data_IF_102726211707
#
_entry.id   IF_102726211707
#
_cell.length_a   1.000
_cell.length_b   1.000
_cell.length_c   1.000
_cell.angle_alpha   90.00
_cell.angle_beta   90.00
_cell.angle_gamma   90.00
#
_symmetry.space_group_name_H-M   'P 1'
#
loop_
_entity.id
_entity.type
_entity.pdbx_description
1 polymer ?
#
# COMPACT_ATOMS: atom_id res chain seq x y z
N UNK A 1 12.04 -81.44 18.13
CA UNK A 1 10.46 -81.33 18.31
C UNK A 1 10.50 -79.61 18.34
N UNK A 2 9.64 -78.61 18.52
CA UNK A 2 9.47 -77.36 18.07
C UNK A 2 9.72 -76.43 17.08
N UNK A 3 9.62 -77.18 15.44
CA UNK A 3 9.65 -76.41 14.56
C UNK A 3 8.77 -75.38 14.14
N UNK A 4 7.71 -74.91 15.41
CA UNK A 4 6.45 -74.29 15.64
C UNK A 4 6.93 -72.96 15.99
N UNK A 5 7.70 -72.44 16.49
CA UNK A 5 7.91 -71.49 17.58
C UNK A 5 7.96 -70.56 16.51
N UNK A 6 8.55 -70.32 15.43
CA UNK A 6 8.87 -69.43 13.96
C UNK A 6 7.29 -68.90 13.20
N UNK A 7 6.36 -69.76 13.50
CA UNK A 7 5.24 -69.28 12.72
C UNK A 7 4.38 -68.36 13.92
N UNK A 8 3.91 -68.39 15.25
CA UNK A 8 3.34 -67.52 16.15
C UNK A 8 3.91 -65.86 16.34
N UNK A 9 5.21 -66.11 16.31
CA UNK A 9 5.98 -64.54 15.94
C UNK A 9 5.81 -63.27 15.43
N UNK A 10 5.57 -64.26 13.59
CA UNK A 10 5.17 -63.13 12.60
C UNK A 10 3.69 -62.51 12.34
N UNK A 11 3.11 -63.38 12.83
CA UNK A 11 1.56 -63.06 12.90
C UNK A 11 1.31 -61.61 14.03
N UNK A 12 1.60 -61.71 15.20
CA UNK A 12 1.88 -60.95 16.14
C UNK A 12 3.00 -59.36 15.60
N UNK A 13 3.69 -59.80 15.35
CA UNK A 13 4.67 -58.44 14.52
C UNK A 13 3.10 -57.75 13.58
N UNK A 14 3.11 -58.70 12.29
CA UNK A 14 2.01 -57.99 11.43
C UNK A 14 0.76 -57.38 12.18
N UNK A 15 0.51 -57.34 13.15
CA UNK A 15 -1.02 -56.55 13.84
C UNK A 15 -0.11 -55.61 14.64
N UNK A 16 1.03 -55.52 15.30
CA UNK A 16 1.63 -53.93 15.87
C UNK A 16 1.95 -53.31 14.39
N UNK A 17 2.11 -53.71 13.97
CA UNK A 17 2.44 -53.01 12.49
C UNK A 17 1.64 -51.85 11.41
N UNK A 18 0.60 -52.46 12.09
CA UNK A 18 -0.59 -51.76 11.26
C UNK A 18 -1.30 -50.94 12.54
N UNK A 19 -1.00 -50.81 13.42
CA UNK A 19 -1.71 -49.86 14.82
C UNK A 19 -0.61 -47.96 14.79
N UNK A 20 0.56 -48.63 13.45
CA UNK A 20 2.05 -47.37 13.35
C UNK A 20 1.60 -46.67 12.34
N UNK A 21 0.23 -46.73 11.51
CA UNK A 21 -0.42 -46.42 10.10
C UNK A 21 -1.23 -45.28 10.33
N UNK A 22 -1.09 -44.65 11.83
CA UNK A 22 -1.94 -43.16 11.95
C UNK A 22 -1.13 -42.28 12.21
N UNK A 23 0.35 -41.78 12.23
CA UNK A 23 0.76 -40.70 12.62
C UNK A 23 1.68 -39.85 11.65
N UNK A 24 0.70 -39.68 10.36
CA UNK A 24 0.90 -38.33 9.73
C UNK A 24 0.00 -38.09 9.18
N UNK A 25 -0.93 -37.26 9.46
CA UNK A 25 -1.81 -36.00 9.12
C UNK A 25 -1.02 -35.08 8.52
N UNK A 26 -1.10 -35.44 7.10
CA UNK A 26 0.60 -34.21 6.61
C UNK A 26 -0.94 -33.45 6.17
N UNK A 27 -1.92 -33.00 7.40
CA UNK A 27 -2.81 -31.89 7.08
C UNK A 27 -1.92 -30.38 6.59
N UNK A 28 -2.06 -29.97 5.62
CA UNK A 28 -1.08 -28.86 5.44
C UNK A 28 -1.30 -27.76 6.62
N UNK A 29 -0.24 -27.36 7.65
CA UNK A 29 -0.58 -26.56 8.31
C UNK A 29 -0.50 -25.29 7.78
N UNK A 30 -1.78 -24.08 7.69
CA UNK A 30 -1.80 -23.19 7.45
C UNK A 30 -0.49 -22.72 8.10
N UNK A 31 0.23 -22.21 6.81
CA UNK A 31 1.57 -21.19 7.01
C UNK A 31 0.97 -20.26 7.18
N UNK A 32 0.66 -19.51 8.37
CA UNK A 32 0.76 -18.00 8.34
C UNK A 32 1.74 -17.54 7.98
N UNK A 33 1.36 -16.15 7.02
CA UNK A 33 2.35 -14.92 6.93
C UNK A 33 2.93 -14.73 7.78
N UNK A 34 4.68 -14.85 7.73
CA UNK A 34 5.17 -14.82 8.94
C UNK A 34 5.81 -12.67 8.44
N UNK A 35 5.19 -12.36 9.62
CA UNK A 35 5.71 -11.08 9.76
C UNK A 35 7.34 -10.65 9.80
N UNK A 36 7.79 -10.21 8.42
CA UNK A 36 8.96 -9.93 8.84
C UNK A 36 9.67 -8.54 9.65
N UNK A 37 8.79 -7.67 9.26
CA UNK A 37 8.88 -6.51 10.19
C UNK A 37 7.82 -5.65 10.04
N UNK A 38 7.45 -5.10 11.06
CA UNK A 38 6.34 -3.69 11.37
C UNK A 38 6.76 -2.33 11.44
N UNK A 39 6.57 -1.27 11.16
CA UNK A 39 6.99 0.07 11.00
C UNK A 39 5.58 0.81 11.26
N UNK A 40 6.35 2.23 11.93
CA UNK A 40 4.79 3.00 12.10
C UNK A 40 5.45 4.28 10.97
N UNK A 41 4.62 5.05 10.52
CA UNK A 41 5.30 6.21 9.46
C UNK A 41 3.58 7.37 10.43
N UNK A 42 4.33 8.67 10.23
CA UNK A 42 3.52 9.62 10.94
C UNK A 42 4.67 10.62 11.79
N UNK A 43 3.65 11.38 12.31
CA UNK A 43 4.02 12.15 13.54
C UNK A 43 3.40 12.05 14.67
N UNK A 44 3.02 13.22 15.28
CA UNK A 44 2.26 13.46 16.59
C UNK A 44 0.92 13.90 16.12
N UNK A 45 0.20 13.93 15.11
CA UNK A 45 -1.43 14.11 15.07
C UNK A 45 -0.96 13.17 13.85
N UNK A 46 -2.67 13.22 13.59
CA UNK A 46 -3.41 12.03 13.05
C UNK A 46 -2.64 11.63 11.30
N UNK A 47 -2.64 10.86 10.80
CA UNK A 47 -1.65 10.14 9.78
C UNK A 47 -2.50 9.27 9.27
N UNK A 48 -2.96 9.11 7.65
CA UNK A 48 -3.26 7.84 7.53
C UNK A 48 -2.82 7.65 6.23
N UNK A 49 -2.61 6.62 5.75
CA UNK A 49 -2.23 5.88 4.79
C UNK A 49 -3.19 4.95 3.53
N UNK A 50 -3.32 5.72 2.51
CA UNK A 50 -4.32 5.39 1.84
C UNK A 50 -3.94 3.98 0.24
N UNK A 51 -2.52 4.21 0.25
CA UNK A 51 -2.32 3.56 -0.74
C UNK A 51 -0.38 3.36 -0.64
N UNK A 52 0.08 2.37 -1.36
CA UNK A 52 1.23 1.16 -1.06
C UNK A 52 1.79 0.50 -2.26
N UNK A 53 2.98 0.64 -2.77
CA UNK A 53 3.50 0.16 -4.05
C UNK A 53 4.88 -0.66 -3.81
N UNK A 54 5.12 -1.16 -4.03
CA UNK A 54 6.85 -1.41 -4.42
C UNK A 54 7.24 -0.69 -5.04
N UNK A 55 8.55 -0.35 -4.60
CA UNK A 55 9.19 0.52 -6.28
C UNK A 55 10.46 -0.44 -6.66
N UNK A 56 10.96 -0.34 -8.36
CA UNK A 56 11.63 -1.42 -8.57
C UNK A 56 12.79 -1.38 -7.94
N UNK A 57 13.14 -0.63 -7.37
CA UNK A 57 14.34 -0.79 -5.98
C UNK A 57 14.43 -1.53 -4.66
N UNK A 58 13.04 -2.45 -5.28
CA UNK A 58 12.54 -2.99 -3.75
C UNK A 58 12.27 -2.18 -2.96
N UNK A 59 11.91 -0.98 -2.70
CA UNK A 59 11.33 -0.06 -1.43
C UNK A 59 10.37 -0.40 -1.61
N UNK A 60 9.40 0.77 -1.10
CA UNK A 60 8.09 1.07 -1.10
C UNK A 60 7.85 2.62 -0.73
N UNK A 61 6.59 3.05 -1.89
CA UNK A 61 6.00 4.31 -1.77
C UNK A 61 4.84 3.99 -1.69
N UNK A 62 4.36 4.87 -0.03
CA UNK A 62 3.10 5.12 0.70
C UNK A 62 2.96 6.41 0.37
N UNK A 63 1.59 6.56 -0.11
CA UNK A 63 1.19 7.78 -0.19
C UNK A 63 -0.50 7.79 0.77
N UNK A 64 -0.84 9.26 1.37
CA UNK A 64 -2.24 9.24 2.14
C UNK A 64 -2.21 10.60 2.65
N UNK A 65 -2.66 11.40 3.69
CA UNK A 65 -3.24 12.60 4.32
C UNK A 65 -2.30 12.57 5.43
N UNK A 66 -1.48 13.59 5.86
CA UNK A 66 -0.94 14.20 7.16
C UNK A 66 -1.26 15.17 7.82
N UNK A 67 -1.55 15.43 8.73
CA UNK A 67 -2.05 16.42 9.81
C UNK A 67 -0.55 16.87 10.45
N UNK A 68 0.36 16.22 10.67
CA UNK A 68 1.84 16.13 11.38
C UNK A 68 2.38 16.90 10.92
N UNK A 69 2.74 16.92 10.04
CA UNK A 69 3.75 18.27 8.20
C UNK A 69 2.60 18.57 7.24
N UNK A 70 3.65 19.67 6.97
CA UNK A 70 3.33 20.52 5.82
C UNK A 70 2.42 21.57 6.54
N UNK A 71 2.24 22.51 5.09
CA UNK A 71 1.34 23.88 5.56
C UNK A 71 0.28 23.77 6.08
N UNK A 72 -0.30 24.72 7.26
CA UNK A 72 -1.32 24.85 7.70
C UNK A 72 -1.53 23.73 8.49
N UNK A 73 -0.88 22.82 9.13
CA UNK A 73 -0.94 21.90 9.82
C UNK A 73 -0.35 22.68 11.41
N UNK A 74 -1.16 21.77 12.20
CA UNK A 74 -1.69 20.63 12.63
C UNK A 74 -3.60 21.03 12.15
N UNK A 75 -4.19 22.17 12.04
CA UNK A 75 -5.53 22.37 11.42
C UNK A 75 -6.26 21.64 10.31
N UNK A 76 -5.31 21.72 9.26
CA UNK A 76 -5.66 20.76 7.96
C UNK A 76 -4.24 19.93 7.43
N UNK A 77 -4.80 18.66 6.53
CA UNK A 77 -3.96 17.54 6.16
C UNK A 77 -2.76 18.03 4.79
N UNK A 78 -1.81 17.65 4.50
CA UNK A 78 -1.58 17.69 3.66
C UNK A 78 -1.61 16.22 2.55
N UNK A 79 -1.24 16.32 1.45
CA UNK A 79 -0.35 15.15 1.09
C UNK A 79 0.72 14.41 1.21
N UNK A 80 0.78 13.20 1.87
CA UNK A 80 1.86 12.66 2.62
C UNK A 80 2.12 11.74 1.30
N UNK A 81 3.45 11.73 1.13
CA UNK A 81 4.12 10.49 0.35
C UNK A 81 5.46 10.21 0.87
N UNK A 82 5.98 8.94 1.21
CA UNK A 82 6.53 8.18 2.32
C UNK A 82 7.41 7.51 1.07
N UNK A 83 8.68 7.78 0.76
CA UNK A 83 9.55 6.20 0.46
C UNK A 83 10.23 5.89 1.38
N UNK A 84 10.51 4.22 1.41
CA UNK A 84 11.35 3.50 2.09
C UNK A 84 11.87 3.11 1.39
N UNK A 85 12.93 2.27 2.44
CA UNK A 85 14.07 0.60 1.94
C UNK A 85 13.04 -0.41 1.84
N UNK A 86 13.66 -1.47 1.60
CA UNK A 86 13.00 -3.06 1.46
C UNK A 86 12.65 -3.53 3.12
N UNK A 87 13.38 -3.19 4.34
CA UNK A 87 13.72 -3.37 5.29
C UNK A 87 11.88 -2.30 6.03
N UNK A 88 11.43 -1.71 5.02
CA UNK A 88 10.77 -0.45 5.90
C UNK A 88 10.94 0.52 6.40
N UNK A 89 12.33 0.90 6.22
CA UNK A 89 13.28 2.01 6.98
C UNK A 89 12.77 3.37 6.23
N UNK A 90 12.49 4.46 6.09
CA UNK A 90 11.80 5.48 5.87
C UNK A 90 13.16 6.27 5.16
N UNK A 91 13.80 6.31 3.46
CA UNK A 91 14.47 7.28 2.85
C UNK A 91 14.16 7.97 2.64
N UNK A 92 13.15 8.58 2.62
CA UNK A 92 12.39 10.21 2.92
C UNK A 92 10.83 10.12 2.71
N UNK A 93 10.23 11.24 3.44
CA UNK A 93 8.89 12.08 3.14
C UNK A 93 8.88 13.31 2.26
N UNK A 94 7.79 12.96 1.97
CA UNK A 94 7.23 15.00 0.98
C UNK A 94 5.44 14.98 1.64
N UNK A 95 5.49 16.47 1.72
CA UNK A 95 4.43 16.49 1.80
C UNK A 95 3.88 17.82 0.66
N UNK A 96 2.89 17.87 -0.01
CA UNK A 96 2.11 18.50 -1.14
C UNK A 96 0.69 18.70 -0.80
N UNK A 97 0.69 20.13 -0.96
CA UNK A 97 -0.74 21.06 -0.37
C UNK A 97 -0.35 22.44 -0.26
N UNK A 98 -1.89 23.08 0.59
CA UNK A 98 -1.06 24.17 0.72
C UNK A 98 -1.55 24.85 2.42
N UNK A 99 -2.35 25.80 2.70
CA UNK A 99 -2.87 25.91 3.80
C UNK A 99 -3.94 24.82 3.82
N UNK A 100 -5.22 24.28 3.25
CA UNK A 100 -6.05 23.69 3.47
C UNK A 100 -6.17 22.21 3.57
N UNK A 101 -7.05 21.62 3.78
CA UNK A 101 -6.90 20.57 3.27
C UNK A 101 -6.60 19.54 1.98
N UNK A 102 -5.64 18.96 1.63
CA UNK A 102 -4.78 17.93 0.67
C UNK A 102 -4.77 16.84 0.91
N UNK A 103 -5.55 15.93 0.70
CA UNK A 103 -5.20 13.77 0.76
C UNK A 103 -4.83 13.65 -0.64
N UNK A 104 -4.27 12.51 -0.87
CA UNK A 104 -4.04 11.56 -1.39
C UNK A 104 -4.71 10.18 -1.49
N UNK A 105 -5.52 9.88 -2.67
CA UNK A 105 -5.74 8.29 -2.14
C UNK A 105 -4.88 7.14 -3.29
N UNK A 106 -4.47 7.76 -4.25
CA UNK A 106 -3.86 6.77 -4.78
C UNK A 106 -2.05 7.12 -5.30
N UNK A 107 -1.08 6.54 -5.28
CA UNK A 107 0.31 6.96 -5.90
C UNK A 107 0.44 5.42 -6.84
N UNK A 108 1.46 5.77 -7.78
CA UNK A 108 2.27 4.97 -8.66
C UNK A 108 2.96 5.33 -9.08
N UNK A 109 4.21 4.16 -9.02
CA UNK A 109 5.25 4.26 -10.11
C UNK A 109 5.45 4.54 -11.01
N UNK A 110 6.12 5.63 -11.92
CA UNK A 110 6.23 5.48 -13.32
C UNK A 110 7.27 5.54 -13.92
N UNK A 111 6.85 5.14 -15.64
CA UNK A 111 7.65 4.43 -16.16
C UNK A 111 8.86 5.02 -16.19
N UNK A 112 9.15 6.83 -16.04
CA UNK A 112 10.53 7.54 -15.90
C UNK A 112 11.02 7.53 -14.45
N UNK A 113 10.62 6.58 -13.47
CA UNK A 113 10.81 6.22 -12.34
C UNK A 113 10.72 7.53 -11.40
N UNK A 114 10.09 7.97 -11.63
CA UNK A 114 9.20 9.14 -10.47
C UNK A 114 7.79 8.37 -10.03
N UNK A 115 7.01 9.56 -9.57
CA UNK A 115 5.78 9.21 -8.89
C UNK A 115 4.36 9.65 -9.59
N UNK A 116 3.43 9.47 -9.97
CA UNK A 116 1.98 9.90 -9.99
C UNK A 116 0.84 9.98 -8.88
N UNK A 117 0.20 10.62 -8.27
CA UNK A 117 -0.29 10.84 -7.33
C UNK A 117 -1.40 11.37 -7.77
N UNK A 118 -3.04 11.02 -7.11
CA UNK A 118 -4.47 11.57 -7.27
C UNK A 118 -4.44 11.44 -5.96
N UNK A 119 -5.48 12.63 -5.67
CA UNK A 119 -6.71 12.39 -4.84
C UNK A 119 -7.01 13.71 -4.42
N UNK A 120 -7.38 14.67 -3.77
CA UNK A 120 -7.85 16.15 -3.84
C UNK A 120 -7.36 16.88 -3.01
N UNK A 121 -7.36 18.07 -3.22
CA UNK A 121 -7.27 19.58 -2.55
C UNK A 121 -8.14 20.80 -2.48
N UNK A 122 -8.55 20.80 -1.08
CA UNK A 122 -9.13 22.41 -0.80
C UNK A 122 -8.05 23.70 -1.34
N UNK A 123 -7.23 23.47 -0.98
CA UNK A 123 -6.16 24.73 -1.09
C UNK A 123 -6.30 24.79 -2.63
N UNK A 124 -6.05 24.44 -3.52
CA UNK A 124 -6.32 24.81 -5.20
C UNK A 124 -7.17 24.65 -5.79
N UNK A 125 -7.50 25.15 -6.90
CA UNK A 125 -8.34 24.98 -8.04
C UNK A 125 -9.78 26.22 -7.73
N UNK A 126 -11.12 25.45 -8.36
CA UNK A 126 -12.20 26.33 -8.18
C UNK A 126 -13.01 25.82 -7.50
N UNK A 127 -13.87 26.61 -6.50
CA UNK A 127 -14.84 26.14 -5.57
C UNK A 127 -14.37 25.87 -4.42
N UNK A 128 -14.59 24.45 -3.89
CA UNK A 128 -14.70 24.04 -2.84
C UNK A 128 -13.41 22.56 -3.09
N UNK A 129 -13.72 21.53 -3.61
CA UNK A 129 -12.35 20.89 -3.67
C UNK A 129 -12.08 20.17 -5.32
N UNK A 130 -11.21 20.14 -5.51
CA UNK A 130 -11.09 19.66 -6.92
C UNK A 130 -10.14 18.39 -6.55
N UNK A 131 -9.92 17.57 -7.89
CA UNK A 131 -9.13 16.76 -8.21
C UNK A 131 -7.64 16.90 -8.46
N UNK A 132 -6.90 16.52 -7.43
CA UNK A 132 -5.23 17.24 -7.56
C UNK A 132 -4.64 15.69 -8.05
N UNK A 133 -3.98 15.65 -9.21
CA UNK A 133 -3.34 15.46 -9.67
C UNK A 133 -1.66 15.97 -9.42
N UNK A 134 -0.67 14.90 -8.80
CA UNK A 134 0.42 15.14 -8.71
C UNK A 134 1.97 14.58 -9.19
N UNK A 135 2.73 14.98 -10.30
CA UNK A 135 3.34 14.42 -10.62
C UNK A 135 4.80 14.84 -10.48
N UNK A 136 5.58 13.67 -9.61
CA UNK A 136 6.73 14.42 -9.05
C UNK A 136 8.08 13.14 -9.91
N UNK A 137 9.42 13.61 -9.26
CA UNK A 137 11.18 13.01 -9.67
C UNK A 137 10.78 11.50 -9.06
N UNK A 138 12.02 10.85 -9.58
CA UNK A 138 12.40 9.60 -7.86
C UNK A 138 12.75 10.16 -6.55
N UNK A 139 13.01 11.87 -6.36
CA UNK A 139 13.24 11.67 -5.47
C UNK A 139 12.01 12.43 -4.39
N UNK A 140 10.88 12.26 -5.13
CA UNK A 140 9.79 13.26 -4.76
C UNK A 140 9.55 14.79 -4.93
N UNK A 141 10.30 15.05 -5.82
CA UNK A 141 10.17 16.52 -6.10
C UNK A 141 9.65 17.10 -7.29
N UNK A 142 8.26 17.92 -6.80
CA UNK A 142 7.01 17.95 -7.76
C UNK A 142 8.15 18.36 -9.02
N UNK A 143 7.34 17.68 -10.57
CA UNK A 143 7.68 18.22 -11.81
C UNK A 143 6.53 19.11 -12.32
N UNK A 144 5.48 18.45 -11.50
CA UNK A 144 3.77 19.44 -12.24
C UNK A 144 2.53 19.06 -11.19
N UNK A 145 1.74 20.26 -11.17
CA UNK A 145 0.72 19.69 -10.42
C UNK A 145 -0.83 19.70 -11.33
N UNK A 146 -1.69 19.80 -11.16
CA UNK A 146 -3.05 19.94 -11.90
C UNK A 146 -4.13 19.84 -11.20
N UNK A 147 -4.83 20.88 -11.34
CA UNK A 147 -6.41 20.22 -10.43
C UNK A 147 -7.36 20.61 -11.74
N UNK A 148 -8.14 19.68 -11.24
CA UNK A 148 -9.70 19.05 -11.97
C UNK A 148 -10.94 19.49 -11.52
N UNK A 149 -12.11 19.61 -11.72
CA UNK A 149 -13.47 20.19 -10.83
C UNK A 149 -13.82 21.40 -11.70
N UNK A 150 -14.95 21.82 -10.84
CA UNK A 150 -15.68 22.62 -11.03
C UNK A 150 -15.91 23.47 -9.78
N UNK A 151 -17.35 24.31 -9.56
CA UNK A 151 -17.23 24.91 -8.46
C UNK A 151 -17.82 24.58 -7.37
N UNK A 152 -17.85 22.77 -7.29
CA UNK A 152 -18.53 22.44 -6.48
C UNK A 152 -17.29 21.13 -5.42
N UNK A 153 -17.22 20.31 -5.13
CA UNK A 153 -16.51 19.27 -4.95
C UNK A 153 -16.17 17.93 -6.00
N UNK A 154 -14.76 17.79 -5.86
CA UNK A 154 -14.76 16.70 -7.17
C UNK A 154 -13.63 15.87 -6.94
N UNK A 155 -13.52 14.48 -6.78
CA UNK A 155 -12.73 13.46 -5.73
C UNK A 155 -11.90 13.10 -6.87
N UNK A 156 -10.13 12.33 -6.73
CA UNK A 156 -10.14 11.58 -7.57
C UNK A 156 -9.28 10.60 -6.75
N UNK A 157 -9.71 9.18 -6.91
CA UNK A 157 -9.51 8.15 -6.33
C UNK A 157 -8.72 7.18 -6.51
N UNK A 158 -8.43 7.16 -7.76
CA UNK A 158 -7.27 6.36 -8.18
C UNK A 158 -6.51 6.82 -9.56
N UNK A 159 -5.36 6.46 -9.58
CA UNK A 159 -4.63 6.80 -10.62
C UNK A 159 -3.50 5.91 -11.81
N UNK A 160 -3.56 5.76 -12.94
CA UNK A 160 -2.75 4.90 -13.75
C UNK A 160 -1.69 5.71 -14.88
N UNK A 161 -0.68 5.70 -15.07
CA UNK A 161 -0.17 5.71 -15.96
C UNK A 161 -1.03 4.45 -17.11
N UNK A 162 -0.58 5.03 -18.62
CA UNK A 162 -1.15 4.41 -19.91
C UNK A 162 0.28 4.22 -20.61
N UNK A 163 0.57 3.62 -21.40
CA UNK A 163 1.59 3.50 -22.67
C UNK A 163 1.81 4.68 -23.11
N UNK A 164 0.84 5.63 -23.27
CA UNK A 164 1.31 6.51 -24.33
C UNK A 164 2.02 7.73 -23.14
N UNK A 165 2.25 7.74 -22.11
CA UNK A 165 2.76 9.00 -21.56
C UNK A 165 1.61 9.90 -20.63
N UNK A 166 0.11 8.66 -20.84
CA UNK A 166 -1.01 9.47 -20.03
C UNK A 166 -1.00 9.23 -18.94
N UNK A 167 -1.92 9.79 -18.18
CA UNK A 167 -2.55 9.09 -16.97
C UNK A 167 -4.06 8.75 -16.85
N UNK A 168 -4.78 7.88 -16.52
CA UNK A 168 -6.32 8.31 -15.96
C UNK A 168 -6.22 8.08 -14.57
N UNK A 169 -7.58 8.79 -14.28
CA UNK A 169 -7.55 9.01 -13.37
C UNK A 169 -9.23 8.74 -13.20
N UNK A 170 -9.51 7.79 -12.12
CA UNK A 170 -11.43 7.90 -11.88
C UNK A 170 -11.52 8.28 -10.26
N UNK A 171 -12.92 8.86 -10.35
CA UNK A 171 -13.34 9.94 -9.21
C UNK A 171 -14.71 10.36 -9.46
N UNK A 172 -15.72 11.20 -9.01
CA UNK A 172 -16.35 11.47 -8.65
C UNK A 172 -16.46 13.28 -8.85
N UNK A 173 -17.41 13.80 -9.38
CA UNK A 173 -17.56 14.84 -9.37
C UNK A 173 -19.37 15.42 -8.35
N UNK A 174 -19.47 16.48 -8.25
CA UNK A 174 -20.46 17.06 -7.89
C UNK A 174 -20.69 18.57 -8.97
N UNK A 175 -19.41 19.04 -9.63
CA UNK A 175 -19.68 20.17 -10.37
C UNK A 175 -20.57 20.37 -11.75
N UNK A 176 -21.27 18.80 -12.12
CA UNK A 176 -22.32 19.18 -13.20
C UNK A 176 -23.54 19.62 -12.60
N UNK A 177 -23.94 21.17 -13.31
CA UNK A 177 -25.03 21.48 -13.81
C UNK A 177 -25.23 22.28 -15.13
#
# INVERSE_FOLDING_TARGET
MKQYKKQFLIGVIILLLLIISCRNPTCPSIEVPNIIWTKIYGGREKDIGYSVQETTDGGYIIAGSTYSFGEGTPSYSNVYLIKTDENGDTLWTRTYGGIYYDEARSAQVTSDGGYIIAGFTYSFGAGDSDVYLIKTDANGDTLWSRTYGGRDTDYGWSVQEISDNGYIIVGYTYSFN
#
